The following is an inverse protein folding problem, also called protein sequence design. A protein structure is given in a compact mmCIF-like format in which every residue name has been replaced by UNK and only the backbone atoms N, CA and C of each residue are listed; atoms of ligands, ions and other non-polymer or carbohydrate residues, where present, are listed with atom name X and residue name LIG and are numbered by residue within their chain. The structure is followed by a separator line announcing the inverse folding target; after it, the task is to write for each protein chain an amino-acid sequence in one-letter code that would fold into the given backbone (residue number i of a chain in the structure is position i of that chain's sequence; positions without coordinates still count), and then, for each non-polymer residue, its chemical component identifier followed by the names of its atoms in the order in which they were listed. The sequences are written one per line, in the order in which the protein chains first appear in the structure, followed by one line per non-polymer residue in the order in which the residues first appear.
data_IF_998205574588
#
_entry.id   IF_998205574588
#
_cell.length_a   1.000
_cell.length_b   1.000
_cell.length_c   1.000
_cell.angle_alpha   90.00
_cell.angle_beta   90.00
_cell.angle_gamma   90.00
#
_symmetry.space_group_name_H-M   'P 1'
#
loop_
_entity.id
_entity.type
_entity.pdbx_description
1 polymer ?
#
# COMPACT_ATOMS: atom_id res chain seq x y z
N UNK A 1 14.26 1.69 16.81
CA UNK A 1 13.18 0.66 15.46
C UNK A 1 11.94 1.37 15.38
N UNK A 2 11.46 1.21 14.20
CA UNK A 2 10.52 1.97 12.80
C UNK A 2 8.90 1.27 13.54
N UNK A 3 8.47 2.25 13.91
CA UNK A 3 6.93 1.76 13.82
C UNK A 3 5.79 1.72 12.52
N UNK A 4 6.96 1.95 11.59
CA UNK A 4 6.38 2.17 10.45
C UNK A 4 6.72 0.31 9.89
N UNK A 5 5.47 0.13 9.20
CA UNK A 5 5.80 -1.08 8.19
C UNK A 5 4.50 -1.23 6.79
N UNK A 6 5.09 -1.76 5.90
CA UNK A 6 4.66 -1.73 4.45
C UNK A 6 4.88 -3.00 3.67
N UNK A 7 3.55 -3.35 3.45
CA UNK A 7 3.68 -4.61 2.72
C UNK A 7 3.35 -4.77 1.14
N UNK A 8 5.01 -5.09 0.73
CA UNK A 8 5.36 -3.86 -0.41
C UNK A 8 6.01 -5.45 -1.18
N UNK A 9 5.16 -4.47 -3.19
CA UNK A 9 5.76 -5.27 -3.99
C UNK A 9 6.99 -4.62 -4.94
N UNK A 10 7.68 -5.25 -5.00
CA UNK A 10 9.22 -4.70 -5.47
C UNK A 10 8.76 -4.34 -6.78
N UNK A 11 7.70 -4.75 -7.52
CA UNK A 11 7.69 -4.91 -9.07
C UNK A 11 6.66 -4.00 -9.24
N UNK A 12 5.91 -3.43 -8.49
CA UNK A 12 5.35 -2.20 -8.50
C UNK A 12 5.75 -1.15 -8.39
N UNK A 13 5.50 -0.07 -9.16
CA UNK A 13 6.37 1.38 -9.10
C UNK A 13 5.71 2.24 -8.00
N UNK A 14 4.13 2.18 -8.10
CA UNK A 14 3.87 2.75 -6.97
C UNK A 14 4.34 2.55 -5.13
N UNK A 15 4.89 0.83 -5.12
CA UNK A 15 4.92 0.58 -4.01
C UNK A 15 6.32 0.75 -3.33
N UNK A 16 6.71 0.81 -4.19
CA UNK A 16 8.73 1.70 -4.78
C UNK A 16 8.39 3.08 -4.72
N UNK A 17 7.60 3.22 -5.13
CA UNK A 17 7.86 5.35 -4.89
C UNK A 17 7.62 5.43 -3.13
N UNK A 18 6.12 5.11 -2.35
CA UNK A 18 6.35 4.70 -1.07
C UNK A 18 7.29 4.40 -0.54
N UNK A 19 7.51 3.12 -0.53
CA UNK A 19 8.84 2.65 0.64
C UNK A 19 9.90 4.25 0.16
N UNK A 20 10.47 4.68 -0.67
CA UNK A 20 11.36 5.99 -1.03
C UNK A 20 10.85 6.49 -0.33
N UNK A 21 9.95 7.40 -0.29
CA UNK A 21 9.44 8.37 0.74
C UNK A 21 9.46 7.94 2.20
N UNK A 22 8.75 6.84 2.25
CA UNK A 22 9.18 6.40 3.87
C UNK A 22 10.86 6.79 4.34
N UNK A 23 11.76 6.17 3.57
CA UNK A 23 13.20 6.20 3.53
C UNK A 23 13.78 7.94 4.06
N UNK A 24 12.64 8.77 2.80
CA UNK A 24 13.27 10.25 3.22
C UNK A 24 12.89 10.78 3.90
N UNK A 25 11.78 10.66 4.63
CA UNK A 25 11.48 10.63 6.49
C UNK A 25 12.45 10.17 7.20
N UNK A 26 13.51 9.96 7.03
CA UNK A 26 14.80 9.12 7.75
C UNK A 26 14.19 7.26 8.62
N UNK A 27 13.57 7.13 8.46
CA UNK A 27 13.03 6.06 8.95
C UNK A 27 13.47 4.77 7.69
N UNK A 28 13.68 3.41 8.62
CA UNK A 28 13.61 2.23 7.72
C UNK A 28 12.56 1.58 8.15
N UNK A 29 11.42 1.34 7.34
CA UNK A 29 10.63 0.34 7.69
C UNK A 29 10.68 -1.10 7.96
N UNK A 30 9.81 -1.85 8.62
CA UNK A 30 9.59 -3.42 8.40
C UNK A 30 9.03 -3.38 6.96
N UNK A 31 9.86 -4.29 6.09
CA UNK A 31 9.33 -4.39 4.69
C UNK A 31 8.91 -5.84 4.83
N UNK A 32 7.49 -6.19 4.67
CA UNK A 32 7.20 -7.36 4.29
C UNK A 32 6.55 -7.41 2.54
N UNK A 33 7.59 -8.53 2.00
CA UNK A 33 6.93 -8.78 0.44
C UNK A 33 6.01 -9.75 0.85
N UNK A 34 4.50 -9.36 0.45
CA UNK A 34 3.55 -10.10 0.86
C UNK A 34 3.37 -11.17 -0.32
N UNK A 35 3.94 -10.98 -1.28
CA UNK A 35 3.96 -12.19 -1.92
C UNK A 35 4.69 -13.35 -1.84
N UNK A 36 6.13 -13.12 -0.72
CA UNK A 36 6.62 -14.33 -0.62
C UNK A 36 6.08 -14.51 0.93
N UNK A 37 5.91 -13.59 1.79
CA UNK A 37 5.34 -13.49 3.03
C UNK A 37 4.37 -13.29 3.23
N UNK A 38 2.77 -13.89 2.85
CA UNK A 38 1.30 -13.41 3.06
C UNK A 38 1.13 -12.76 4.18
N UNK A 39 0.34 -12.02 4.37
CA UNK A 39 -0.12 -12.21 6.03
C UNK A 39 -1.31 -13.27 6.22
N UNK A 40 -1.52 -13.56 7.57
CA UNK A 40 -2.26 -14.60 7.93
C UNK A 40 -3.82 -13.86 7.58
N UNK A 41 -4.86 -14.77 7.18
CA UNK A 41 -6.19 -14.19 7.39
C UNK A 41 -6.24 -12.92 8.12
N UNK A 42 -6.59 -13.67 8.73
CA UNK A 42 -6.74 -12.16 10.52
C UNK A 42 -5.88 -10.90 10.19
N UNK A 43 -5.00 -11.23 9.95
CA UNK A 43 -4.30 -10.03 9.99
C UNK A 43 -4.23 -9.40 8.70
N UNK A 44 -5.02 -9.79 7.47
CA UNK A 44 -5.52 -9.02 6.29
C UNK A 44 -6.80 -8.44 6.54
N UNK A 45 -7.25 -9.16 7.36
CA UNK A 45 -8.52 -8.19 7.82
C UNK A 45 -8.60 -7.04 8.64
N UNK A 46 -7.96 -7.90 9.59
CA UNK A 46 -7.74 -6.35 10.56
C UNK A 46 -6.91 -4.77 9.90
N UNK A 47 -6.02 -5.47 8.41
CA UNK A 47 -5.68 -4.54 7.78
C UNK A 47 -6.60 -3.92 7.32
N UNK A 48 -7.65 -4.49 6.39
CA UNK A 48 -8.37 -3.30 6.12
C UNK A 48 -9.82 -3.05 6.67
N UNK A 49 -9.49 -3.59 7.74
CA UNK A 49 -10.65 -2.86 8.96
C UNK A 49 -9.70 -1.55 9.04
N UNK A 50 -8.52 -1.62 9.61
CA UNK A 50 -8.04 -0.62 9.73
C UNK A 50 -7.84 0.83 9.07
N UNK A 51 -7.62 0.53 7.37
CA UNK A 51 -7.94 1.21 6.51
C UNK A 51 -9.37 2.02 5.87
N UNK A 52 -10.26 1.75 7.02
CA UNK A 52 -11.67 1.85 6.37
C UNK A 52 -12.37 1.68 5.14
N UNK A 53 -11.80 0.91 4.38
CA UNK A 53 -12.46 0.58 3.17
C UNK A 53 -13.03 -1.10 3.42
N UNK A 54 -13.74 -1.77 2.04
CA UNK A 54 -14.49 -2.82 2.12
C UNK A 54 -13.11 -3.66 1.63
N UNK A 55 -13.40 -4.80 1.26
CA UNK A 55 -12.92 -6.15 1.44
C UNK A 55 -12.91 -5.78 -0.35
N UNK A 56 -13.76 -5.75 -1.16
CA UNK A 56 -13.38 -5.15 -3.06
C UNK A 56 -12.75 -4.05 -3.19
N UNK A 57 -12.38 -3.14 -2.25
CA UNK A 57 -11.51 -2.54 -2.66
C UNK A 57 -10.15 -2.86 -2.44
N UNK A 58 -9.82 -3.52 -1.50
CA UNK A 58 -8.73 -4.07 -0.97
C UNK A 58 -7.61 -5.07 -2.17
N UNK A 59 -9.03 -5.16 -3.05
CA UNK A 59 -8.78 -6.14 -4.62
C UNK A 59 -7.89 -5.01 -5.32
N UNK A 60 -6.85 -6.13 -5.67
CA UNK A 60 -6.42 -5.72 -6.99
C UNK A 60 -6.84 -6.28 -8.38
N UNK A 61 -7.48 -5.66 -9.39
CA UNK A 61 -8.00 -6.01 -10.81
C UNK A 61 -7.09 -6.73 -11.86
N UNK A 62 -6.21 -5.44 -12.19
CA UNK A 62 -5.26 -5.56 -13.22
C UNK A 62 -4.24 -6.21 -13.30
N UNK A 63 -3.72 -7.50 -13.69
CA UNK A 63 -2.52 -8.04 -13.59
C UNK A 63 -2.66 -8.95 -12.80
N UNK A 64 -3.85 -9.89 -12.64
CA UNK A 64 -4.47 -10.74 -11.45
C UNK A 64 -5.25 -11.56 -11.96
N UNK A 65 -6.05 -12.59 -11.67
CA UNK A 65 -6.63 -13.92 -11.70
C UNK A 65 -8.20 -13.30 -11.55
N UNK A 66 -8.37 -12.08 -11.28
CA UNK A 66 -9.66 -11.39 -10.97
C UNK A 66 -10.74 -11.80 -11.69
N UNK A 67 -10.50 -11.42 -13.07
CA UNK A 67 -11.56 -11.39 -13.95
C UNK A 67 -11.69 -13.09 -14.26
N UNK A 68 -10.47 -14.14 -14.63
CA UNK A 68 -10.81 -15.23 -14.50
C UNK A 68 -11.16 -15.94 -13.71
N UNK A 69 -11.29 -15.51 -12.31
CA UNK A 69 -11.89 -16.16 -10.61
C UNK A 69 -13.47 -15.51 -11.11
N UNK A 70 -14.31 -14.79 -11.84
CA UNK A 70 -15.09 -13.94 -11.81
C UNK A 70 -15.17 -13.28 -10.54
N UNK A 71 -14.42 -12.67 -10.26
CA UNK A 71 -14.75 -11.74 -8.61
C UNK A 71 -15.67 -10.65 -8.38
N UNK A 72 -15.86 -10.29 -9.82
CA UNK A 72 -16.76 -8.98 -10.24
C UNK A 72 -18.16 -9.31 -9.80
N UNK A 73 -18.34 -10.56 -9.69
CA UNK A 73 -19.48 -10.96 -9.24
C UNK A 73 -20.30 -10.69 -8.05
N UNK A 74 -21.00 -9.51 -7.63
CA UNK A 74 -22.10 -9.29 -6.44
C UNK A 74 -21.87 -10.27 -5.44
N UNK A 75 -21.94 -11.91 -6.03
CA UNK A 75 -22.46 -13.04 -5.32
C UNK A 75 -21.63 -13.15 -3.87
N UNK A 76 -20.09 -12.82 -4.52
CA UNK A 76 -19.34 -13.11 -3.19
C UNK A 76 -19.39 -12.43 -2.42
N UNK A 77 -19.09 -13.29 -1.01
CA UNK A 77 -19.41 -12.75 0.11
C UNK A 77 -17.70 -11.97 0.73
N UNK A 78 -17.40 -11.11 1.51
CA UNK A 78 -16.19 -10.84 2.04
C UNK A 78 -15.15 -11.82 2.59
N UNK A 79 -16.48 -13.01 3.42
CA UNK A 79 -15.15 -13.72 3.97
C UNK A 79 -14.94 -15.14 2.03
N UNK A 80 -15.58 -14.95 1.83
CA UNK A 80 -14.86 -15.96 -0.13
C UNK A 80 -14.25 -14.57 -0.85
N UNK A 81 -14.21 -13.65 -0.50
CA UNK A 81 -13.19 -12.83 -1.45
C UNK A 81 -12.10 -12.87 -0.70
N UNK A 82 -11.58 -12.90 1.10
CA UNK A 82 -10.63 -12.62 1.43
C UNK A 82 -9.99 -14.43 1.30
N UNK A 83 -10.54 -15.20 1.30
CA UNK A 83 -10.47 -16.79 0.87
C UNK A 83 -9.83 -16.89 -0.59
N UNK A 84 -10.31 -16.44 -1.35
CA UNK A 84 -9.47 -15.94 -2.90
C UNK A 84 -7.75 -15.02 -2.81
N UNK A 85 -7.87 -14.07 -1.67
CA UNK A 85 -6.72 -13.41 -1.69
C UNK A 85 -5.81 -13.81 -1.08
N UNK A 86 -6.06 -15.50 0.23
CA UNK A 86 -5.06 -16.07 1.09
C UNK A 86 -4.84 -16.52 -0.44
N UNK A 87 -5.44 -17.42 -1.62
CA UNK A 87 -4.71 -18.33 -1.58
C UNK A 87 -4.28 -17.60 -3.52
N UNK A 88 -4.35 -16.46 -3.17
CA UNK A 88 -3.54 -15.62 -4.50
C UNK A 88 -3.19 -14.75 -4.31
N UNK A 89 -2.35 -14.05 -2.98
CA UNK A 89 -1.59 -12.67 -2.59
C UNK A 89 -1.61 -11.98 -3.48
N UNK A 90 -1.31 -12.09 -5.04
CA UNK A 90 -1.47 -11.06 -5.95
C UNK A 90 -2.59 -10.25 -5.69
N UNK A 91 -3.64 -10.77 -5.42
CA UNK A 91 -5.17 -10.33 -5.27
C UNK A 91 -5.17 -9.28 -3.93
N UNK A 92 -3.82 -9.25 -3.29
CA UNK A 92 -3.45 -8.03 -2.07
C UNK A 92 -3.74 -6.92 -3.39
N UNK A 93 -4.20 -5.74 -2.69
CA UNK A 93 -4.28 -4.38 -3.46
C UNK A 93 -2.67 -3.90 -2.51
N UNK A 94 -1.95 -2.75 -3.18
CA UNK A 94 -0.73 -2.70 -2.86
C UNK A 94 -0.12 -1.07 -2.85
N UNK A 95 0.54 -0.42 -2.03
CA UNK A 95 1.21 -0.82 -0.94
C UNK A 95 0.18 -0.89 -0.04
N UNK A 96 0.09 -1.63 0.82
CA UNK A 96 -0.45 -0.80 2.42
C UNK A 96 0.73 -0.43 3.84
N UNK A 97 0.65 0.44 4.19
CA UNK A 97 1.62 0.92 5.32
C UNK A 97 0.50 1.24 6.05
N UNK A 98 1.64 0.90 7.33
CA UNK A 98 0.88 1.17 9.00
C UNK A 98 1.97 1.59 9.66
N UNK A 99 1.36 2.82 10.86
CA UNK A 99 2.14 3.87 10.69
C UNK A 99 1.47 4.21 12.37
N UNK A 100 2.40 4.60 13.51
CA UNK A 100 1.40 4.97 14.61
C UNK A 100 0.18 6.43 14.33
N UNK A 101 0.21 6.95 12.98
CA UNK A 101 -0.63 7.39 12.46
C UNK A 101 -2.28 6.55 11.80
N UNK A 102 -1.85 5.90 11.47
CA UNK A 102 -3.04 4.98 10.83
C UNK A 102 -2.41 3.90 9.52
N UNK A 103 -3.79 2.96 9.01
CA UNK A 103 -3.19 2.51 7.95
C UNK A 103 -3.76 2.36 6.84
N UNK A 104 -2.92 2.52 5.55
CA UNK A 104 -3.78 3.16 4.27
C UNK A 104 -3.13 2.08 3.10
N UNK A 105 -3.61 2.01 2.29
CA UNK A 105 -3.62 1.65 1.07
C UNK A 105 -2.96 3.17 0.36
N UNK A 106 -1.89 3.18 -0.54
CA UNK A 106 -1.24 4.23 -0.49
C UNK A 106 -1.15 4.20 -1.95
N UNK A 107 -2.10 4.38 -2.62
CA UNK A 107 -2.38 5.06 -4.09
C UNK A 107 -3.43 6.40 -4.29
N UNK A 108 -2.70 7.13 -4.51
CA UNK A 108 -1.64 7.10 -5.58
C UNK A 108 -0.71 6.95 -4.14
N UNK A 109 0.80 6.97 -4.49
CA UNK A 109 1.97 7.12 -3.80
C UNK A 109 2.27 8.31 -2.73
N UNK A 110 2.07 9.30 -2.90
CA UNK A 110 2.09 10.38 -1.82
C UNK A 110 1.22 10.53 -0.88
N UNK A 111 -0.33 9.64 -0.75
CA UNK A 111 -0.66 9.27 0.21
C UNK A 111 -0.33 9.03 1.43
N UNK A 112 0.91 8.56 1.13
CA UNK A 112 1.83 8.07 2.43
C UNK A 112 2.05 9.16 3.45
N UNK A 113 2.24 10.68 2.59
CA UNK A 113 3.17 11.78 3.42
C UNK A 113 1.61 11.73 4.55
N UNK A 114 0.55 11.47 4.51
CA UNK A 114 -0.75 11.75 5.60
C UNK A 114 -0.07 10.84 6.46
N UNK A 115 0.77 9.90 6.43
CA UNK A 115 0.52 8.55 7.53
C UNK A 115 1.94 8.87 8.15
N UNK A 116 2.88 9.97 7.91
CA UNK A 116 4.19 9.58 7.85
C UNK A 116 4.13 10.42 9.15
N UNK A 117 4.73 10.02 10.44
CA UNK A 117 5.05 10.77 11.77
C UNK A 117 6.28 12.05 11.34
N UNK A 118 6.73 11.53 10.60
CA UNK A 118 8.13 12.79 10.18
C UNK A 118 7.96 13.44 9.34
N UNK A 119 8.71 13.72 8.60
CA UNK A 119 8.64 15.33 7.76
C UNK A 119 10.06 14.88 6.52
N UNK A 120 9.81 14.90 5.54
CA UNK A 120 10.54 14.50 4.35
C UNK A 120 12.10 15.28 4.43
N UNK A 121 12.80 14.80 4.77
CA UNK A 121 14.19 15.47 5.25
C UNK A 121 15.09 16.19 3.42
N UNK A 122 14.56 15.75 2.46
CA UNK A 122 15.05 16.13 0.92
C UNK A 122 14.22 16.61 0.31
N UNK A 123 14.64 16.79 -1.01
CA UNK A 123 13.17 16.31 -2.13
C UNK A 123 12.73 15.39 -2.64
N UNK A 124 12.00 15.32 -3.09
CA UNK A 124 11.48 13.90 -3.64
C UNK A 124 11.46 13.58 -5.10
N UNK A 125 11.00 12.66 -6.11
CA UNK A 125 10.79 12.79 -7.35
C UNK A 125 10.33 11.56 -7.76
N UNK A 126 9.25 11.26 -8.27
CA UNK A 126 8.37 10.00 -8.47
C UNK A 126 9.54 9.51 -9.07
N UNK A 127 9.67 7.44 -9.64
CA UNK A 127 10.31 7.37 -10.90
C UNK A 127 10.07 7.75 -12.22
N UNK A 128 8.73 7.89 -12.14
CA UNK A 128 7.96 8.72 -13.52
C UNK A 128 8.31 10.19 -13.95
N UNK A 129 9.24 10.98 -12.77
CA UNK A 129 9.68 12.12 -12.89
C UNK A 129 8.64 13.30 -12.28
N UNK A 130 7.45 12.85 -11.69
CA UNK A 130 6.58 13.51 -10.83
C UNK A 130 7.51 14.14 -10.01
N UNK A 131 7.70 15.32 -9.44
CA UNK A 131 8.09 15.79 -8.30
C UNK A 131 6.90 15.77 -7.25
N UNK A 132 7.26 15.45 -6.30
CA UNK A 132 6.52 15.38 -5.06
C UNK A 132 6.77 16.70 -3.62
N UNK A 133 7.93 16.34 -3.63
CA UNK A 133 8.59 17.22 -2.49
C UNK A 133 9.62 18.52 -3.29
N UNK A 134 10.21 19.46 -3.05
CA UNK A 134 10.23 20.00 -3.62
C UNK A 134 11.67 20.61 -2.48
N UNK A 135 12.91 21.35 -3.36
CA UNK A 135 13.85 21.73 -1.98
C UNK A 135 13.75 22.10 -0.81
N UNK A 136 12.62 22.74 -0.66
CA UNK A 136 12.24 23.69 0.56
C UNK A 136 10.94 22.75 1.69
N UNK A 137 11.46 21.44 1.20
CA UNK A 137 10.74 20.27 2.04
C UNK A 137 8.94 20.33 1.54
N UNK A 138 8.37 21.35 0.95
CA UNK A 138 7.36 21.34 0.66
C UNK A 138 6.51 20.40 -0.40
N UNK A 139 5.40 20.23 -0.11
CA UNK A 139 4.74 19.37 -0.96
C UNK A 139 4.45 20.05 -2.28
N UNK A 140 4.66 19.56 -3.23
CA UNK A 140 4.44 20.31 -4.98
C UNK A 140 3.01 19.63 -5.36
N UNK A 141 2.10 21.03 -5.33
CA UNK A 141 0.78 20.45 -6.09
C UNK A 141 0.85 20.32 -7.50
N UNK A 142 0.34 19.45 -8.11
CA UNK A 142 0.22 19.18 -9.48
C UNK A 142 -1.15 19.28 -9.90
N UNK A 143 -1.45 20.45 -10.48
CA UNK A 143 -2.62 20.57 -11.26
C UNK A 143 -2.89 20.12 -12.51
#
# INVERSE_FOLDING_TARGET
MSNITIYHNPDCGTSRNVLAMIRNSGVEPTIIEYLKAPPSRNTLQSLIVAMGITVRDALRIKGTPYEALGLADPKWTDDQLLDFMMLHPILINRPIVVTPLGTRLCRPSEAVLDLLPQVQLGSFTKEDGQAVINEKGERVVNR
#
